data_IF_751171134517
#
_entry.id   IF_751171134517
#
_cell.length_a   1.000
_cell.length_b   1.000
_cell.length_c   1.000
_cell.angle_alpha   90.00
_cell.angle_beta   90.00
_cell.angle_gamma   90.00
#
_symmetry.space_group_name_H-M   'P 1'
#
loop_
_entity.id
_entity.type
_entity.pdbx_description
1 polymer ?
#
# COMPACT_ATOMS: atom_id res chain seq x y z
N UNK A 1 21.08 -10.12 4.36
CA UNK A 1 21.36 -8.86 3.27
C UNK A 1 20.83 -7.37 3.84
N UNK A 2 21.75 -6.71 3.43
CA UNK A 2 22.03 -5.15 3.90
C UNK A 2 20.50 -4.03 2.91
N UNK A 3 20.69 -3.20 3.82
CA UNK A 3 19.52 -2.57 2.93
C UNK A 3 20.04 -1.53 1.35
N UNK A 4 21.27 -1.69 1.15
CA UNK A 4 21.60 -1.39 0.00
C UNK A 4 21.97 -2.82 -1.31
N UNK A 5 21.62 -3.67 -0.65
CA UNK A 5 21.99 -5.07 -1.60
C UNK A 5 19.92 -4.84 -1.65
N UNK A 6 19.35 -4.83 -0.48
CA UNK A 6 18.27 -5.02 -0.77
C UNK A 6 17.25 -4.22 -1.87
N UNK A 7 17.46 -2.74 -1.98
CA UNK A 7 17.49 -1.60 -2.46
C UNK A 7 17.92 -2.10 -4.15
N UNK A 8 18.93 -3.00 -4.01
CA UNK A 8 18.91 -3.33 -5.57
C UNK A 8 18.55 -4.15 -6.32
N UNK A 9 17.80 -4.72 -5.17
CA UNK A 9 16.81 -6.11 -5.96
C UNK A 9 15.91 -5.51 -6.81
N UNK A 10 15.54 -6.87 -7.73
CA UNK A 10 14.33 -6.34 -8.84
C UNK A 10 13.78 -7.12 -9.08
N UNK A 11 12.34 -7.03 -9.38
CA UNK A 11 11.09 -7.77 -10.14
C UNK A 11 10.31 -7.30 -10.91
N UNK A 12 9.85 -8.34 -11.72
CA UNK A 12 9.73 -7.83 -13.39
C UNK A 12 7.82 -8.37 -12.90
N UNK A 13 7.04 -7.60 -13.38
CA UNK A 13 5.68 -7.58 -13.47
C UNK A 13 4.82 -7.17 -14.86
N UNK A 14 4.85 -7.78 -15.32
CA UNK A 14 3.80 -7.20 -17.03
C UNK A 14 4.52 -6.96 -18.08
N UNK A 15 5.88 -7.13 -17.80
CA UNK A 15 7.37 -7.08 -18.17
C UNK A 15 7.53 -5.45 -18.06
N UNK A 16 7.16 -5.14 -16.88
CA UNK A 16 7.44 -3.93 -16.49
C UNK A 16 8.56 -4.01 -15.34
N UNK A 17 9.99 -3.70 -15.17
CA UNK A 17 10.96 -4.01 -13.71
C UNK A 17 10.72 -2.66 -13.10
N UNK A 18 10.39 -3.17 -11.50
CA UNK A 18 10.47 -2.88 -10.29
C UNK A 18 12.29 -2.76 -9.32
N UNK A 19 12.61 -1.83 -8.93
CA UNK A 19 13.78 -1.73 -8.08
C UNK A 19 12.89 -2.18 -6.62
N UNK A 20 13.37 -2.66 -5.13
CA UNK A 20 12.61 -2.19 -4.50
C UNK A 20 12.80 -0.78 -4.06
N UNK A 21 13.50 0.05 -4.30
CA UNK A 21 13.96 1.19 -4.28
C UNK A 21 13.03 1.28 -4.82
N UNK A 22 12.62 1.59 -6.05
CA UNK A 22 11.06 2.28 -6.52
C UNK A 22 9.64 2.25 -5.67
N UNK A 23 9.69 1.03 -5.47
CA UNK A 23 8.50 0.52 -4.33
C UNK A 23 8.86 1.42 -3.32
N UNK A 24 10.02 1.55 -2.80
CA UNK A 24 10.10 2.30 -0.94
C UNK A 24 9.56 3.74 -1.67
N UNK A 25 10.36 4.49 -2.62
CA UNK A 25 10.07 5.81 -2.79
C UNK A 25 8.87 6.12 -2.96
N UNK A 26 7.82 5.32 -3.46
CA UNK A 26 6.51 5.85 -3.87
C UNK A 26 5.51 5.51 -2.37
N UNK A 27 5.87 4.40 -1.69
CA UNK A 27 5.13 4.39 -0.59
C UNK A 27 5.56 5.04 0.54
N UNK A 28 6.71 5.71 0.28
CA UNK A 28 7.51 6.77 1.30
C UNK A 28 6.80 8.38 1.14
N UNK A 29 6.60 8.45 0.14
CA UNK A 29 6.49 9.92 -0.69
C UNK A 29 4.87 9.47 -0.44
N UNK A 30 4.31 8.72 -0.52
CA UNK A 30 2.36 8.52 -0.52
C UNK A 30 2.03 8.57 0.94
N UNK A 31 2.84 7.81 1.45
CA UNK A 31 2.54 7.75 3.10
C UNK A 31 3.27 9.50 4.15
N UNK A 32 4.11 9.96 3.63
CA UNK A 32 4.35 11.65 4.01
C UNK A 32 3.08 12.45 3.55
N UNK A 33 2.64 12.16 2.47
CA UNK A 33 0.99 12.91 1.79
C UNK A 33 -0.14 12.42 2.79
N UNK A 34 -0.42 11.46 3.09
CA UNK A 34 -1.50 10.82 3.73
C UNK A 34 -1.41 11.33 5.22
N UNK A 35 0.32 11.83 6.02
CA UNK A 35 0.01 12.04 7.04
C UNK A 35 -0.50 13.54 7.14
N UNK A 36 -0.50 14.53 6.02
CA UNK A 36 -0.67 15.60 5.90
C UNK A 36 -1.92 16.03 5.20
N UNK A 37 -3.02 15.31 4.94
CA UNK A 37 -4.07 14.89 4.51
C UNK A 37 -4.87 15.23 5.55
N UNK A 38 -5.96 15.76 5.61
CA UNK A 38 -6.50 16.27 6.55
C UNK A 38 -7.85 14.62 6.81
N UNK A 39 -8.45 13.89 5.94
CA UNK A 39 -9.32 12.75 5.65
C UNK A 39 -8.08 11.80 6.10
N UNK A 40 -7.49 11.62 5.48
CA UNK A 40 -6.80 10.28 5.51
C UNK A 40 -5.63 9.95 6.41
N UNK A 41 -5.74 11.44 7.56
CA UNK A 41 -4.48 11.03 8.82
C UNK A 41 -5.23 10.64 9.90
N UNK A 42 -6.73 10.69 9.35
CA UNK A 42 -7.26 10.60 10.90
C UNK A 42 -7.50 8.47 11.08
N UNK A 43 -7.51 7.94 9.81
CA UNK A 43 -7.61 6.13 10.03
C UNK A 43 -5.93 5.63 10.09
N UNK A 44 -4.86 6.82 10.23
CA UNK A 44 -3.80 6.56 10.60
C UNK A 44 -3.33 7.20 12.02
N UNK A 45 -4.10 7.95 12.43
CA UNK A 45 -3.74 8.06 13.78
C UNK A 45 -2.85 7.67 15.18
N UNK A 46 -3.21 6.24 15.06
CA UNK A 46 -2.43 5.00 15.50
C UNK A 46 -1.63 4.76 15.20
N UNK A 47 -0.30 5.40 14.35
CA UNK A 47 0.63 4.72 13.62
C UNK A 47 1.50 6.00 14.81
N UNK A 48 2.81 5.25 15.46
CA UNK A 48 3.73 6.10 16.13
C UNK A 48 4.54 6.14 15.56
N UNK A 49 5.55 4.46 14.64
CA UNK A 49 6.35 4.54 14.21
C UNK A 49 6.07 4.99 12.55
N UNK A 50 6.33 5.30 12.37
CA UNK A 50 6.09 5.50 10.44
C UNK A 50 7.40 4.73 9.95
N UNK A 51 8.92 5.23 10.05
CA UNK A 51 9.68 4.57 9.42
C UNK A 51 9.39 3.11 9.66
N UNK A 52 8.97 2.49 10.61
CA UNK A 52 8.72 0.87 10.64
C UNK A 52 7.40 0.67 10.01
N UNK A 53 6.11 1.80 9.47
CA UNK A 53 5.30 1.53 8.81
C UNK A 53 5.16 1.33 7.41
N UNK A 54 6.23 2.57 7.16
CA UNK A 54 6.58 2.34 5.61
C UNK A 54 7.54 0.80 5.47
N UNK A 55 8.15 0.88 6.07
CA UNK A 55 8.65 -0.66 5.47
C UNK A 55 8.04 -1.66 5.55
N UNK A 56 7.38 -1.99 6.15
CA UNK A 56 6.08 -3.22 6.46
C UNK A 56 4.88 -2.77 5.16
N UNK A 57 4.76 -1.47 4.70
CA UNK A 57 4.44 -1.82 3.75
C UNK A 57 5.23 -1.41 2.11
N UNK A 58 6.21 -0.84 2.05
CA UNK A 58 7.17 -1.29 0.59
C UNK A 58 7.34 -2.93 1.16
N UNK A 59 7.45 -3.64 2.10
CA UNK A 59 7.71 -5.19 2.06
C UNK A 59 6.13 -5.85 1.47
N UNK A 60 5.22 -5.41 1.81
CA UNK A 60 3.87 -5.59 1.38
C UNK A 60 3.69 -5.73 -0.05
N UNK A 61 3.89 -4.22 -1.13
CA UNK A 61 3.99 -3.94 -1.99
C UNK A 61 5.08 -5.03 -2.78
N UNK A 62 5.91 -5.17 -2.10
CA UNK A 62 6.96 -5.89 -2.82
C UNK A 62 6.21 -7.41 -3.32
N UNK A 63 6.22 -8.48 -1.86
CA UNK A 63 5.52 -9.22 -2.14
C UNK A 63 4.63 -9.37 -3.28
N UNK A 64 3.45 -8.46 -3.09
CA UNK A 64 2.12 -8.15 -4.33
C UNK A 64 2.53 -8.37 -5.39
N UNK A 65 3.91 -7.52 -5.75
CA UNK A 65 4.28 -7.65 -6.99
C UNK A 65 5.08 -9.07 -7.67
N UNK A 66 5.31 -10.23 -6.73
CA UNK A 66 5.92 -11.28 -6.99
C UNK A 66 7.44 -11.40 -6.03
N UNK A 67 7.58 -10.39 -5.72
CA UNK A 67 8.82 -10.28 -5.05
C UNK A 67 9.08 -11.32 -4.08
N UNK A 68 10.32 -11.88 -3.60
CA UNK A 68 10.54 -12.95 -2.78
C UNK A 68 10.59 -12.25 -1.04
N UNK A 69 9.77 -12.65 -0.17
CA UNK A 69 9.90 -11.95 1.14
C UNK A 69 11.28 -12.11 2.03
N UNK A 70 11.56 -11.12 2.59
CA UNK A 70 12.64 -10.55 3.58
C UNK A 70 12.39 -9.87 4.49
N UNK A 71 11.30 -10.43 4.90
CA UNK A 71 10.56 -9.94 6.23
C UNK A 71 9.65 -10.89 6.66
N UNK A 72 9.82 -11.97 8.01
CA UNK A 72 8.47 -12.49 8.57
C UNK A 72 7.73 -11.79 9.29
N UNK A 73 6.53 -11.50 8.35
CA UNK A 73 5.55 -11.02 9.18
C UNK A 73 4.22 -11.58 8.28
N UNK A 74 2.84 -11.51 9.42
CA UNK A 74 2.05 -11.89 8.87
C UNK A 74 1.26 -10.55 8.69
N UNK A 75 0.05 -10.65 7.62
CA UNK A 75 -0.35 -9.47 7.55
C UNK A 75 -2.16 -9.65 7.33
N UNK A 76 -2.36 -8.96 8.28
CA UNK A 76 -4.22 -9.06 8.27
C UNK A 76 -4.70 -7.91 7.86
N UNK A 77 -4.92 -7.32 6.70
CA UNK A 77 -5.43 -6.23 6.09
C UNK A 77 -6.50 -6.19 6.39
N UNK A 78 -7.49 -7.22 6.06
CA UNK A 78 -8.85 -6.90 6.91
C UNK A 78 -9.15 -6.42 8.27
N UNK A 79 -9.08 -7.01 9.03
CA UNK A 79 -9.35 -6.74 10.19
C UNK A 79 -8.97 -5.05 10.40
N UNK A 80 -7.43 -5.15 10.18
CA UNK A 80 -6.79 -3.65 10.04
C UNK A 80 -7.93 -2.59 9.48
N UNK A 81 -8.15 -2.84 8.56
CA UNK A 81 -8.73 -1.50 7.71
C UNK A 81 -10.32 -1.54 8.37
N UNK A 82 -10.85 -2.65 8.92
CA UNK A 82 -11.94 -2.88 9.41
C UNK A 82 -12.20 -1.88 10.81
N UNK A 83 -10.98 -2.10 11.60
CA UNK A 83 -11.13 -1.34 12.82
C UNK A 83 -10.39 -0.05 12.23
N UNK A 84 -9.58 0.42 11.31
CA UNK A 84 -9.74 1.68 11.02
C UNK A 84 -10.88 2.76 10.45
N UNK A 85 -11.57 2.09 10.82
CA UNK A 85 -12.96 2.79 9.91
C UNK A 85 -13.00 2.92 8.19
N UNK A 86 -12.01 1.82 7.34
CA UNK A 86 -12.21 2.25 6.23
C UNK A 86 -13.99 2.23 5.66
N UNK A 87 -14.25 2.80 4.79
CA UNK A 87 -15.20 2.91 4.13
C UNK A 87 -14.86 3.75 2.52
N UNK A 88 -16.00 3.84 1.68
CA UNK A 88 -15.77 4.24 0.64
C UNK A 88 -15.09 5.40 0.42
N UNK A 89 -15.30 6.73 1.24
CA UNK A 89 -15.09 7.93 1.10
C UNK A 89 -13.10 7.61 1.59
N UNK A 90 -12.97 7.36 2.36
CA UNK A 90 -11.52 6.91 2.65
C UNK A 90 -10.94 6.15 1.27
N UNK A 91 -11.46 4.89 0.72
CA UNK A 91 -11.08 4.42 -0.57
C UNK A 91 -11.01 5.35 -1.50
N UNK A 92 -11.91 6.25 -1.91
CA UNK A 92 -11.91 7.57 -3.12
C UNK A 92 -10.34 8.34 -2.94
N UNK A 93 -10.41 8.72 -1.72
CA UNK A 93 -9.37 9.51 -1.64
C UNK A 93 -8.09 9.22 -1.37
N UNK A 94 -7.92 7.66 -1.17
CA UNK A 94 -6.74 6.63 -0.63
C UNK A 94 -6.13 7.14 -2.28
N UNK A 95 -7.15 6.69 -3.44
CA UNK A 95 -6.78 6.08 -4.59
C UNK A 95 -6.29 6.88 -5.28
N UNK A 96 -7.06 8.28 -4.97
CA UNK A 96 -6.86 9.59 -5.83
C UNK A 96 -5.22 10.01 -5.61
N UNK A 97 -5.07 10.08 -4.09
CA UNK A 97 -3.90 10.69 -3.29
C UNK A 97 -2.67 9.92 -4.00
N UNK A 98 -2.36 8.17 -4.17
CA UNK A 98 -2.13 7.37 -4.40
C UNK A 98 -1.46 7.37 -6.07
N UNK A 99 -2.73 7.81 -6.66
CA UNK A 99 -2.70 7.74 -7.75
C UNK A 99 -1.77 8.81 -8.47
N UNK A 100 -1.95 10.59 -7.51
CA UNK A 100 -1.46 11.74 -7.74
C UNK A 100 0.32 11.10 -7.73
N UNK A 101 0.83 10.41 -6.72
CA UNK A 101 2.23 10.05 -5.95
C UNK A 101 2.83 9.37 -7.08
N UNK A 102 1.75 7.91 -8.17
CA UNK A 102 2.33 6.90 -8.80
C UNK A 102 2.44 7.83 -10.34
N UNK A 103 2.11 8.73 -10.40
CA UNK A 103 2.46 9.81 -11.70
C UNK A 103 3.30 10.59 -11.36
N UNK A 104 3.97 11.25 -10.39
CA UNK A 104 4.70 12.13 -9.89
C UNK A 104 6.57 11.49 -9.92
N UNK A 105 6.39 9.73 -9.56
CA UNK A 105 7.55 9.28 -9.20
C UNK A 105 7.71 8.40 -10.01
N UNK A 106 6.85 7.53 -11.13
CA UNK A 106 6.77 6.34 -11.84
C UNK A 106 6.82 7.24 -13.23
N UNK A 107 7.58 6.44 -14.40
CA UNK A 107 7.29 5.89 -15.40
C UNK A 107 5.04 5.99 -15.91
N UNK A 108 4.69 6.63 -16.89
CA UNK A 108 3.09 6.53 -17.44
C UNK A 108 2.68 5.03 -17.19
N UNK A 109 3.43 3.64 -17.70
CA UNK A 109 2.72 2.44 -18.29
C UNK A 109 3.30 2.08 -16.53
N UNK A 110 4.45 2.13 -15.97
CA UNK A 110 4.34 1.56 -13.99
C UNK A 110 3.35 2.47 -13.42
N UNK A 111 3.33 3.76 -13.20
CA UNK A 111 1.62 4.73 -12.74
C UNK A 111 0.17 3.56 -13.08
N UNK A 112 0.70 3.44 -14.50
CA UNK A 112 -0.68 2.31 -14.83
C UNK A 112 -1.22 1.36 -14.39
N UNK A 113 -0.15 0.55 -14.27
CA UNK A 113 -0.15 -0.85 -14.08
C UNK A 113 -0.21 -0.87 -12.21
N UNK A 114 -0.12 0.25 -11.50
CA UNK A 114 0.28 -0.19 -10.28
C UNK A 114 -1.27 0.45 -9.81
N UNK A 115 -1.97 1.70 -10.61
CA UNK A 115 -3.14 1.84 -10.49
C UNK A 115 -3.98 1.20 -10.76
N UNK A 116 -4.21 -0.10 -11.72
CA UNK A 116 -5.12 -0.94 -11.83
C UNK A 116 -4.64 -1.93 -10.49
N UNK A 117 -3.86 -2.32 -10.01
CA UNK A 117 -3.64 -3.32 -8.96
C UNK A 117 -4.59 -3.02 -7.71
N UNK A 118 -3.98 -1.11 -7.78
CA UNK A 118 -4.52 -0.85 -6.57
C UNK A 118 -6.06 -0.42 -6.05
N UNK A 119 -6.66 0.20 -7.02
CA UNK A 119 -8.32 -0.29 -7.55
C UNK A 119 -8.74 -1.35 -7.21
N UNK A 120 -8.07 -2.60 -7.90
CA UNK A 120 -8.96 -3.60 -7.37
C UNK A 120 -8.42 -4.41 -6.29
N UNK A 121 -7.24 -4.25 -5.78
CA UNK A 121 -7.68 -4.30 -4.19
C UNK A 121 -8.50 -3.26 -3.28
N UNK A 122 -8.40 -2.24 -3.61
CA UNK A 122 -9.58 -1.87 -2.70
C UNK A 122 -10.79 -2.41 -3.03
N UNK A 123 -10.89 -2.17 -4.13
CA UNK A 123 -12.93 -2.79 -4.57
C UNK A 123 -12.90 -4.07 -3.59
N UNK A 124 -11.64 -5.15 -3.74
CA UNK A 124 -11.98 -6.63 -2.99
C UNK A 124 -11.63 -6.16 -1.69
N UNK A 125 -10.84 -4.98 -1.02
CA UNK A 125 -11.03 -5.12 0.11
C UNK A 125 -12.37 -4.36 0.80
N UNK A 126 -13.44 -3.83 0.38
CA UNK A 126 -14.80 -3.11 0.59
C UNK A 126 -15.45 -4.27 0.61
N UNK A 127 -15.68 -5.14 0.07
CA UNK A 127 -16.27 -6.29 -0.31
C UNK A 127 -15.81 -7.43 0.89
N UNK A 128 -14.46 -7.08 1.22
CA UNK A 128 -13.75 -7.83 2.60
C UNK A 128 -14.35 -7.83 3.79
N UNK A 129 -14.35 -6.73 3.98
CA UNK A 129 -14.87 -5.67 5.09
C UNK A 129 -15.95 -5.91 5.53
N UNK A 130 -17.17 -5.65 4.24
CA UNK A 130 -18.58 -6.03 4.58
C UNK A 130 -18.54 -7.69 5.21
N UNK A 131 -18.14 -8.34 4.52
CA UNK A 131 -18.32 -9.64 5.16
C UNK A 131 -17.94 -10.16 6.55
N UNK A 132 -16.63 -9.60 6.96
CA UNK A 132 -16.00 -9.19 8.23
C UNK A 132 -16.82 -8.52 9.35
N UNK A 133 -17.81 -7.49 8.98
CA UNK A 133 -18.76 -6.64 9.52
C UNK A 133 -19.86 -8.07 9.91
N UNK A 134 -20.11 -8.32 8.93
CA UNK A 134 -20.73 -9.61 9.73
C UNK A 134 -20.89 -10.78 9.95
N UNK A 135 -19.52 -11.58 9.97
CA UNK A 135 -18.89 -12.38 10.58
C UNK A 135 -18.41 -11.63 12.39
N UNK A 136 -19.12 -10.59 12.87
CA UNK A 136 -18.75 -9.84 14.21
C UNK A 136 -19.94 -9.84 14.68
N UNK A 137 -21.15 -10.23 14.20
CA UNK A 137 -22.47 -10.07 14.97
C UNK A 137 -23.29 -11.26 14.78
N UNK A 138 -22.81 -12.11 14.33
CA UNK A 138 -23.31 -13.34 14.97
C UNK A 138 -22.37 -14.31 15.95
#
# INVERSE_FOLDING_TARGET
MTSEELDSQTLTLNGLTFTHRDIRMVVDRFYGQVQEDSLLKVPFASVHDWPEHVRRLTHFWWIKFGGKPYMFTHYDPVSKHFHAGFNELFLERWLALFHQTMKEELTEAQSSLWAIISTRMGQALTMKNELYAQSQTD
#
